data_IF_920523917033
#
_entry.id   IF_920523917033
#
_cell.length_a   1.000
_cell.length_b   1.000
_cell.length_c   1.000
_cell.angle_alpha   90.00
_cell.angle_beta   90.00
_cell.angle_gamma   90.00
#
_symmetry.space_group_name_H-M   'P 1'
#
loop_
_entity.id
_entity.type
_entity.pdbx_description
1 polymer ?
#
# COMPACT_ATOMS: atom_id res chain seq x y z
N UNK A 1 3.33 4.52 -51.62
CA UNK A 1 3.57 5.53 -50.63
C UNK A 1 2.00 5.69 -50.23
N UNK A 2 2.01 5.89 -48.96
CA UNK A 2 0.68 6.26 -48.14
C UNK A 2 -0.34 5.33 -48.09
N UNK A 3 -1.34 5.22 -46.87
CA UNK A 3 -1.08 5.69 -45.42
C UNK A 3 -1.17 4.55 -44.27
N UNK A 4 -0.46 4.43 -43.31
CA UNK A 4 -1.18 4.60 -41.84
C UNK A 4 -2.84 4.65 -41.47
N UNK A 5 -3.27 3.91 -40.65
CA UNK A 5 -4.07 3.99 -39.56
C UNK A 5 -3.47 3.06 -38.49
N UNK A 6 -2.61 3.59 -37.87
CA UNK A 6 -1.73 3.67 -36.53
C UNK A 6 -3.39 4.12 -35.80
N UNK A 7 -3.55 2.88 -35.22
CA UNK A 7 -5.03 3.16 -33.82
C UNK A 7 -4.13 3.98 -32.81
N UNK A 8 -3.89 5.26 -32.56
CA UNK A 8 -3.75 5.39 -31.55
C UNK A 8 -4.61 5.22 -29.98
N UNK A 9 -4.05 4.55 -29.11
CA UNK A 9 -4.86 4.29 -28.22
C UNK A 9 -4.58 5.59 -27.46
N UNK A 10 -5.67 6.12 -27.21
CA UNK A 10 -5.70 7.65 -26.29
C UNK A 10 -5.52 7.32 -25.02
N UNK A 11 -4.32 8.10 -24.26
CA UNK A 11 -4.80 7.85 -23.02
C UNK A 11 -6.07 8.17 -22.40
N UNK A 12 -6.58 7.01 -21.99
CA UNK A 12 -7.72 8.04 -21.24
C UNK A 12 -7.83 8.23 -19.87
N UNK A 13 -7.48 9.35 -19.79
CA UNK A 13 -7.64 10.54 -18.58
C UNK A 13 -7.87 9.10 -17.68
N UNK A 14 -7.13 8.46 -16.48
CA UNK A 14 -7.39 8.14 -15.65
C UNK A 14 -7.95 9.25 -14.39
N UNK A 15 -9.66 8.72 -14.68
CA UNK A 15 -10.21 9.92 -13.43
C UNK A 15 -9.86 8.97 -12.48
N UNK A 16 -9.74 9.85 -11.50
CA UNK A 16 -9.01 9.82 -9.89
C UNK A 16 -10.15 8.79 -9.47
N UNK A 17 -9.96 7.56 -9.67
CA UNK A 17 -11.07 6.97 -8.50
C UNK A 17 -11.43 6.83 -7.48
N UNK A 18 -11.71 7.11 -6.66
CA UNK A 18 -12.20 7.34 -5.17
C UNK A 18 -11.99 6.22 -4.50
N UNK A 19 -11.98 6.26 -3.38
CA UNK A 19 -11.38 5.42 -2.41
C UNK A 19 -11.89 4.49 -2.11
N UNK A 20 -13.51 4.77 -2.49
CA UNK A 20 -14.77 4.24 -2.07
C UNK A 20 -14.85 3.23 -3.61
N UNK A 21 -14.37 3.67 -4.53
CA UNK A 21 -14.45 2.41 -5.62
C UNK A 21 -13.84 1.92 -5.87
N UNK A 22 -12.35 1.94 -5.39
CA UNK A 22 -11.18 1.44 -5.56
C UNK A 22 -11.50 -0.05 -4.03
N UNK A 23 -12.24 0.15 -3.39
CA UNK A 23 -12.80 -0.88 -2.20
C UNK A 23 -13.51 -1.18 -2.81
N UNK A 24 -14.39 -0.95 -3.69
CA UNK A 24 -15.73 -2.47 -4.23
C UNK A 24 -15.25 -2.57 -5.21
N UNK A 25 -14.28 -2.20 -6.47
CA UNK A 25 -13.54 -2.91 -7.31
C UNK A 25 -12.95 -4.12 -6.75
N UNK A 26 -12.03 -4.18 -5.56
CA UNK A 26 -11.44 -5.27 -5.35
C UNK A 26 -12.12 -6.54 -4.84
N UNK A 27 -12.44 -7.20 -5.86
CA UNK A 27 -13.24 -8.90 -5.57
C UNK A 27 -12.34 -9.69 -4.85
N UNK A 28 -10.98 -9.83 -4.82
CA UNK A 28 -10.62 -11.03 -4.13
C UNK A 28 -9.16 -10.47 -3.05
N UNK A 29 -9.22 -10.98 -2.41
CA UNK A 29 -8.33 -11.12 -0.64
C UNK A 29 -8.31 -9.77 -0.53
N UNK A 30 -9.74 -8.81 -0.20
CA UNK A 30 -10.21 -7.70 0.44
C UNK A 30 -9.44 -8.03 2.23
N UNK A 31 -9.60 -9.06 2.69
CA UNK A 31 -8.71 -9.14 4.26
C UNK A 31 -7.09 -9.47 3.88
N UNK A 32 -6.70 -9.68 3.16
CA UNK A 32 -4.99 -9.49 3.22
C UNK A 32 -4.67 -8.06 2.77
N UNK A 33 -5.67 -7.28 1.59
CA UNK A 33 -5.17 -6.28 1.51
C UNK A 33 -4.99 -5.29 2.84
N UNK A 34 -6.66 -5.41 3.73
CA UNK A 34 -6.29 -4.78 4.71
C UNK A 34 -5.19 -4.63 5.51
N UNK A 35 -4.55 -5.90 5.72
CA UNK A 35 -2.99 -6.19 6.39
C UNK A 35 -1.60 -5.31 5.90
N UNK A 36 -1.79 -5.61 4.79
CA UNK A 36 -1.14 -4.92 3.21
C UNK A 36 -1.05 -3.25 3.93
N UNK A 37 -2.52 -2.43 3.39
CA UNK A 37 -2.48 -1.40 3.60
C UNK A 37 -2.06 -0.87 5.25
N UNK A 38 -2.41 -1.49 6.26
CA UNK A 38 -1.65 -1.31 7.76
C UNK A 38 0.08 -1.45 7.76
N UNK A 39 0.18 -2.74 7.68
CA UNK A 39 2.34 -2.08 6.78
C UNK A 39 2.65 -1.15 6.18
N UNK A 40 2.32 -0.76 5.06
CA UNK A 40 2.46 0.11 4.06
C UNK A 40 2.06 1.49 5.11
N UNK A 41 1.12 1.84 5.52
CA UNK A 41 0.79 2.89 6.66
C UNK A 41 1.58 3.11 7.91
N UNK A 42 2.02 2.14 8.02
CA UNK A 42 3.55 1.94 9.01
C UNK A 42 4.93 2.41 8.31
N UNK A 43 4.89 1.66 7.41
CA UNK A 43 6.28 2.21 6.36
C UNK A 43 6.12 3.65 5.97
N UNK A 44 5.18 4.27 5.48
CA UNK A 44 4.79 6.02 4.86
C UNK A 44 5.13 6.64 6.53
N UNK A 45 4.95 6.20 7.21
CA UNK A 45 5.18 6.90 8.97
C UNK A 45 6.54 7.05 9.22
N UNK A 46 7.43 6.40 8.87
CA UNK A 46 8.48 6.40 8.82
C UNK A 46 9.60 7.00 7.95
N UNK A 47 9.00 7.46 6.96
CA UNK A 47 9.47 8.41 5.92
C UNK A 47 9.28 9.66 5.98
N UNK A 48 10.72 10.81 6.36
CA UNK A 48 10.87 12.11 7.39
C UNK A 48 9.42 13.15 5.99
N UNK A 49 9.78 12.51 5.04
CA UNK A 49 8.82 13.50 3.93
C UNK A 49 7.16 13.64 4.49
N UNK A 50 7.16 12.21 5.10
CA UNK A 50 5.50 12.29 5.75
C UNK A 50 5.31 12.33 7.84
N UNK A 51 5.87 13.05 8.21
CA UNK A 51 6.15 13.29 9.47
C UNK A 51 4.85 14.78 9.70
N UNK A 52 4.78 15.11 8.88
CA UNK A 52 3.60 16.00 8.99
C UNK A 52 2.22 15.91 8.62
N UNK A 53 2.26 14.82 8.23
CA UNK A 53 0.53 14.19 8.21
C UNK A 53 -0.08 13.40 9.22
N UNK A 54 -0.96 13.42 9.31
CA UNK A 54 -1.87 13.06 10.50
C UNK A 54 -2.15 11.45 9.95
N UNK A 55 -2.45 11.00 11.30
CA UNK A 55 -2.93 9.21 10.93
C UNK A 55 -4.03 8.84 9.86
N UNK A 56 -4.66 9.52 9.95
CA UNK A 56 -5.83 9.87 8.82
C UNK A 56 -5.39 9.81 7.37
N UNK A 57 -4.17 10.71 7.62
CA UNK A 57 -3.87 11.15 6.24
C UNK A 57 -2.71 9.90 5.38
N UNK A 58 -2.21 9.88 6.72
CA UNK A 58 -1.28 8.49 6.48
C UNK A 58 -1.99 7.47 5.59
N UNK A 59 -3.49 6.69 6.58
CA UNK A 59 -3.41 5.51 6.26
C UNK A 59 -4.39 5.91 4.65
N UNK A 60 -5.21 6.90 4.22
CA UNK A 60 -5.35 7.47 3.19
C UNK A 60 -5.06 7.54 1.77
N UNK A 61 -3.53 8.12 2.13
CA UNK A 61 -2.67 7.97 0.65
C UNK A 61 -1.81 6.34 1.15
N UNK A 62 -1.96 5.38 2.19
CA UNK A 62 -1.67 3.85 2.16
C UNK A 62 -2.96 3.32 0.91
N UNK A 63 -4.39 3.94 1.66
CA UNK A 63 -5.24 3.12 0.62
C UNK A 63 -5.23 3.28 -0.96
N UNK A 64 -4.93 4.35 -0.66
CA UNK A 64 -4.67 5.11 -1.92
C UNK A 64 -3.74 4.26 -3.20
N UNK A 65 -2.80 3.78 -2.51
CA UNK A 65 -1.41 3.76 -3.48
C UNK A 65 -1.65 2.04 -3.92
N UNK A 66 -2.04 1.35 -2.34
CA UNK A 66 -1.90 -0.21 -2.10
C UNK A 66 -3.08 -0.36 -3.01
N UNK A 67 -4.50 0.53 -2.88
CA UNK A 67 -5.66 -0.20 -3.77
C UNK A 67 -5.56 0.36 -5.46
N UNK A 68 -5.06 1.47 -5.53
CA UNK A 68 -4.77 2.14 -6.91
C UNK A 68 -3.71 1.66 -7.55
N UNK A 69 -3.07 0.56 -7.22
CA UNK A 69 -2.11 -0.20 -7.72
C UNK A 69 -0.92 0.52 -8.27
N UNK A 70 -0.38 1.72 -7.23
CA UNK A 70 0.80 2.08 -7.25
C UNK A 70 2.01 1.34 -6.87
N UNK A 71 1.62 0.24 -5.88
CA UNK A 71 2.16 -0.67 -5.18
C UNK A 71 2.20 -1.97 -5.64
N UNK A 72 2.99 -2.67 -6.41
CA UNK A 72 2.71 -4.22 -6.45
C UNK A 72 2.13 -5.06 -5.27
N UNK A 73 1.05 -5.52 -4.67
CA UNK A 73 0.61 -6.56 -4.08
C UNK A 73 1.74 -7.60 -3.07
N UNK A 74 2.38 -8.47 -4.26
CA UNK A 74 3.59 -9.20 -4.12
C UNK A 74 4.69 -8.65 -3.17
N UNK A 75 5.04 -7.50 -3.95
CA UNK A 75 6.47 -7.16 -3.34
C UNK A 75 5.78 -6.40 -1.75
N UNK A 76 4.92 -6.11 -1.75
CA UNK A 76 4.30 -5.44 -0.63
C UNK A 76 4.78 -6.60 0.60
N UNK A 77 3.53 -7.62 0.57
CA UNK A 77 3.58 -8.81 0.69
C UNK A 77 4.62 -9.60 1.42
N UNK A 78 5.94 -9.70 0.57
CA UNK A 78 6.93 -10.33 0.62
C UNK A 78 7.36 -9.30 1.77
N UNK A 79 7.61 -7.83 1.55
CA UNK A 79 8.44 -6.77 2.38
C UNK A 79 7.71 -7.26 3.56
N UNK A 80 6.34 -7.59 3.89
CA UNK A 80 5.66 -7.62 5.52
C UNK A 80 6.37 -8.93 5.63
N UNK A 81 6.65 -9.77 4.99
CA UNK A 81 7.01 -11.29 5.72
C UNK A 81 8.25 -11.10 6.00
N UNK A 82 9.17 -10.63 5.19
CA UNK A 82 10.10 -9.99 6.09
C UNK A 82 10.74 -9.30 6.88
N UNK A 83 10.24 -8.14 7.15
CA UNK A 83 9.96 -7.31 8.21
C UNK A 83 9.17 -8.09 9.72
N UNK A 84 8.27 -9.08 9.25
CA UNK A 84 8.26 -9.57 10.54
C UNK A 84 8.72 -11.01 10.97
N UNK A 85 9.85 -10.79 10.34
CA UNK A 85 11.07 -11.99 11.11
C UNK A 85 12.25 -11.18 11.88
N UNK A 86 12.25 -9.94 11.44
CA UNK A 86 13.04 -9.17 12.44
C UNK A 86 12.27 -8.80 13.64
N UNK A 87 11.02 -8.39 14.12
CA UNK A 87 10.31 -7.78 14.98
C UNK A 87 9.92 -9.32 15.98
N UNK A 88 10.34 -10.30 15.88
CA UNK A 88 10.37 -11.60 16.36
C UNK A 88 11.44 -11.90 17.79
N UNK A 89 12.67 -11.01 17.42
CA UNK A 89 13.80 -11.00 18.28
C UNK A 89 13.77 -9.53 19.80
N UNK A 90 12.55 -9.39 19.49
CA UNK A 90 12.02 -7.99 20.88
C UNK A 90 10.97 -9.09 21.95
N UNK A 91 11.35 -9.82 22.36
CA UNK A 91 10.74 -10.16 23.98
C UNK A 91 11.62 -9.11 25.01
N UNK A 92 10.99 -8.79 25.35
CA UNK A 92 10.91 -8.15 26.66
C UNK A 92 11.36 -8.78 27.38
N UNK A 93 12.86 -8.82 28.10
CA UNK A 93 13.55 -9.64 29.24
C UNK A 93 12.60 -8.88 30.40
N UNK A 94 11.73 -9.91 31.12
CA UNK A 94 11.29 -9.60 31.99
C UNK A 94 12.60 -10.17 33.30
N UNK A 95 13.00 -9.12 33.68
CA UNK A 95 13.57 -9.25 35.02
C UNK A 95 12.47 -9.54 36.08
N UNK A 96 12.28 -10.91 36.63
CA UNK A 96 11.59 -10.54 38.05
C UNK A 96 12.69 -11.25 39.10
N UNK A 97 13.15 -10.18 39.38
CA UNK A 97 14.21 -10.15 41.06
C UNK A 97 12.78 -10.63 41.72
N UNK A 98 13.13 -11.38 42.96
CA UNK A 98 13.20 -12.34 44.21
C UNK A 98 13.71 -13.10 44.73
#
# INVERSE_FOLDING_TARGET
>A
MERSKKTTEQPTVAEEMTLEQLVLDKKEGKYGVVALISFWAKELRKQEEHRHLTQTDILEKAMAEVLGGKIDLKDLEKRMLEGRSEESEKKPAKDKKD
#
